data_IF_828245689979
#
_entry.id   IF_828245689979
#
_cell.length_a   1.000
_cell.length_b   1.000
_cell.length_c   1.000
_cell.angle_alpha   90.00
_cell.angle_beta   90.00
_cell.angle_gamma   90.00
#
_symmetry.space_group_name_H-M   'P 1'
#
loop_
_entity.id
_entity.type
_entity.pdbx_description
1 polymer ?
#
# COMPACT_ATOMS: atom_id res chain seq x y z
N UNK A 1 -4.20 -7.36 -29.09
CA UNK A 1 -5.09 -7.15 -27.29
C UNK A 1 -5.60 -8.68 -28.01
N UNK A 2 -4.39 -10.07 -26.98
CA UNK A 2 -5.39 -10.89 -26.54
C UNK A 2 -6.65 -11.22 -25.70
N UNK A 3 -7.57 -11.37 -25.92
CA UNK A 3 -8.53 -11.86 -24.97
C UNK A 3 -8.58 -12.55 -24.28
N UNK A 4 -7.33 -12.30 -23.09
CA UNK A 4 -7.42 -13.49 -22.33
C UNK A 4 -8.17 -12.94 -20.66
N UNK A 5 -9.08 -12.93 -20.45
CA UNK A 5 -10.46 -12.93 -19.52
C UNK A 5 -9.40 -13.69 -18.13
N UNK A 6 -8.67 -13.17 -17.69
CA UNK A 6 -8.42 -13.43 -16.39
C UNK A 6 -9.63 -13.66 -14.97
N UNK A 7 -9.48 -14.78 -14.88
CA UNK A 7 -10.91 -14.62 -13.37
C UNK A 7 -10.38 -15.89 -12.25
N UNK A 8 -9.78 -15.13 -11.12
CA UNK A 8 -9.63 -15.95 -10.23
C UNK A 8 -10.27 -17.45 -9.99
N UNK A 9 -9.10 -18.08 -9.53
CA UNK A 9 -10.12 -19.74 -9.39
C UNK A 9 -10.61 -19.88 -7.92
N UNK A 10 -11.20 -18.55 -7.34
CA UNK A 10 -12.21 -18.78 -6.21
C UNK A 10 -12.64 -17.23 -6.67
N UNK A 11 -14.02 -17.62 -6.23
CA UNK A 11 -14.85 -16.44 -6.40
C UNK A 11 -14.61 -15.03 -5.53
N UNK A 12 -15.02 -13.89 -5.93
CA UNK A 12 -14.46 -12.70 -5.25
C UNK A 12 -15.26 -12.85 -4.10
N UNK A 13 -14.92 -12.75 -2.41
CA UNK A 13 -16.11 -12.74 -1.90
C UNK A 13 -16.83 -11.37 -1.19
N UNK A 14 -18.13 -11.63 -1.04
CA UNK A 14 -18.84 -10.36 -1.00
C UNK A 14 -17.68 -9.67 0.24
N UNK A 15 -18.01 -8.03 0.36
CA UNK A 15 -17.44 -7.59 1.33
C UNK A 15 -15.39 -7.79 0.93
N UNK A 16 -14.93 -7.81 -0.18
CA UNK A 16 -13.71 -8.12 -0.50
C UNK A 16 -12.96 -6.19 -0.17
N UNK A 17 -11.87 -6.54 0.04
CA UNK A 17 -11.45 -4.81 0.15
C UNK A 17 -10.01 -4.65 -0.92
N UNK A 18 -10.03 -3.26 -0.89
CA UNK A 18 -9.14 -3.00 -2.18
C UNK A 18 -8.22 -2.08 -0.88
N UNK A 19 -7.40 -2.39 -0.01
CA UNK A 19 -6.62 -2.44 0.49
C UNK A 19 -5.24 -0.87 0.18
N UNK A 20 -5.19 -0.81 -1.20
CA UNK A 20 -4.17 0.19 -1.23
C UNK A 20 -4.67 0.49 -2.68
N UNK A 21 -4.91 1.65 -2.68
CA UNK A 21 -5.17 2.55 -3.93
C UNK A 21 -4.77 3.86 -3.75
N UNK A 22 -4.55 4.49 -5.28
CA UNK A 22 -4.28 5.97 -5.16
C UNK A 22 -5.63 6.68 -5.81
N UNK A 23 -5.60 8.54 -5.56
CA UNK A 23 -6.19 8.79 -6.62
C UNK A 23 -5.21 10.30 -7.16
N UNK A 24 -5.60 10.48 -8.33
CA UNK A 24 -4.95 11.94 -8.48
C UNK A 24 -6.22 12.65 -9.43
N UNK A 25 -5.60 13.63 -8.94
CA UNK A 25 -6.45 14.78 -9.13
C UNK A 25 -8.12 14.99 -8.55
N UNK A 26 -8.98 15.90 -9.31
CA UNK A 26 -8.52 16.40 -10.49
C UNK A 26 -7.79 17.95 -10.75
N UNK A 27 -7.13 17.60 -11.54
CA UNK A 27 -6.10 18.53 -11.48
C UNK A 27 -6.21 20.36 -11.48
N UNK A 28 -7.53 20.52 -11.99
CA UNK A 28 -8.43 21.70 -11.84
C UNK A 28 -8.92 21.88 -10.33
N UNK A 29 -8.22 21.23 -9.29
CA UNK A 29 -8.75 21.32 -7.73
C UNK A 29 -7.62 21.35 -6.97
N UNK A 30 -6.69 20.15 -7.15
CA UNK A 30 -5.62 20.05 -6.58
C UNK A 30 -4.30 20.10 -7.16
N UNK A 31 -3.73 21.08 -7.33
CA UNK A 31 -2.15 21.25 -7.26
C UNK A 31 -0.96 20.27 -7.03
N UNK A 32 -0.27 19.71 -7.87
CA UNK A 32 0.84 18.72 -7.19
C UNK A 32 2.07 19.66 -6.64
N UNK A 33 2.44 19.25 -5.06
CA UNK A 33 3.63 20.22 -5.09
C UNK A 33 4.59 21.04 -6.09
N UNK A 34 5.23 22.01 -5.63
CA UNK A 34 5.81 22.88 -7.52
C UNK A 34 7.18 21.38 -7.34
N UNK A 35 7.85 21.11 -6.40
CA UNK A 35 9.08 20.20 -6.76
C UNK A 35 8.39 19.15 -7.65
N UNK A 36 7.44 18.50 -7.55
CA UNK A 36 7.00 17.42 -8.51
C UNK A 36 7.54 17.45 -9.99
N UNK A 37 8.62 16.71 -10.40
CA UNK A 37 8.58 16.49 -12.06
C UNK A 37 8.08 15.52 -12.99
N UNK A 38 7.19 14.55 -11.87
CA UNK A 38 6.62 13.85 -12.43
C UNK A 38 5.05 13.52 -12.43
N UNK A 39 4.65 14.84 -13.16
CA UNK A 39 3.14 14.60 -13.46
C UNK A 39 2.67 13.10 -13.99
N UNK A 40 1.32 13.01 -13.10
CA UNK A 40 0.12 12.02 -13.39
C UNK A 40 -0.67 12.84 -13.91
N UNK A 41 -1.93 12.18 -14.75
CA UNK A 41 -2.89 12.36 -15.56
C UNK A 41 -4.03 11.84 -14.63
N UNK A 42 -5.06 12.50 -14.26
CA UNK A 42 -6.60 12.51 -13.39
C UNK A 42 -6.83 10.91 -13.51
N UNK A 43 -6.84 10.37 -12.80
CA UNK A 43 -7.63 9.14 -12.48
C UNK A 43 -8.44 9.26 -10.99
N UNK A 44 -10.01 9.62 -11.36
CA UNK A 44 -10.37 10.04 -10.29
C UNK A 44 -10.98 9.13 -9.54
N UNK A 45 -11.82 9.11 -8.05
CA UNK A 45 -12.48 7.84 -7.42
C UNK A 45 -13.68 7.97 -8.19
N UNK A 46 -14.03 8.23 -9.63
CA UNK A 46 -15.41 7.80 -10.44
C UNK A 46 -14.87 6.42 -11.41
N UNK A 47 -13.67 6.75 -11.50
CA UNK A 47 -12.38 5.98 -12.55
C UNK A 47 -12.04 4.79 -11.71
N UNK A 48 -12.18 4.82 -10.20
CA UNK A 48 -11.88 3.56 -9.35
C UNK A 48 -12.87 3.05 -9.12
N UNK A 49 -13.95 3.86 -8.99
CA UNK A 49 -15.35 3.07 -8.57
C UNK A 49 -15.68 2.29 -10.18
N UNK A 50 -15.55 2.61 -11.12
CA UNK A 50 -16.12 1.64 -12.03
C UNK A 50 -14.88 0.56 -12.37
N UNK A 51 -13.81 0.74 -12.08
CA UNK A 51 -12.95 -0.67 -11.90
C UNK A 51 -13.37 -1.06 -11.18
N UNK A 52 -13.07 -1.27 -9.85
CA UNK A 52 -13.20 -1.93 -8.60
C UNK A 52 -14.68 -2.54 -8.90
N UNK A 53 -16.18 -1.98 -9.27
CA UNK A 53 -17.32 -2.23 -9.38
C UNK A 53 -16.73 -3.74 -10.74
N UNK A 54 -16.10 -3.75 -12.10
CA UNK A 54 -15.83 -4.65 -12.71
C UNK A 54 -14.85 -5.75 -11.82
N UNK A 55 -14.20 -5.68 -10.88
CA UNK A 55 -13.76 -6.74 -9.94
C UNK A 55 -14.42 -7.37 -9.40
N UNK A 56 -15.76 -6.06 -8.56
CA UNK A 56 -16.05 -7.19 -7.03
C UNK A 56 -15.58 -6.46 -5.98
N UNK A 57 -14.93 -5.32 -5.72
CA UNK A 57 -14.55 -4.77 -4.45
C UNK A 57 -15.39 -3.74 -4.00
N UNK A 58 -15.93 -4.18 -2.63
CA UNK A 58 -16.90 -3.95 -1.88
C UNK A 58 -16.62 -2.09 -0.64
N UNK A 59 -15.42 -3.08 0.10
CA UNK A 59 -14.49 -1.70 0.64
C UNK A 59 -13.22 -1.89 -0.22
N UNK A 60 -12.78 -0.09 0.64
CA UNK A 60 -11.91 0.11 -0.16
C UNK A 60 -10.56 1.31 1.09
N UNK A 61 -9.81 1.20 0.75
CA UNK A 61 -8.74 2.05 1.99
C UNK A 61 -7.75 2.94 0.62
N UNK A 62 -8.04 3.77 0.44
CA UNK A 62 -7.89 4.92 -0.22
C UNK A 62 -6.12 5.51 0.91
N UNK A 63 -4.86 5.33 -0.14
CA UNK A 63 -3.45 5.93 0.58
C UNK A 63 -3.26 7.24 0.02
N UNK A 64 -3.17 8.21 0.85
CA UNK A 64 -3.51 9.60 0.32
C UNK A 64 -1.18 9.66 -0.64
N UNK A 65 -1.67 9.80 -1.55
CA UNK A 65 -0.57 10.23 -2.40
C UNK A 65 0.05 11.99 -1.50
N UNK A 66 1.05 11.64 -0.45
CA UNK A 66 1.63 12.69 0.58
C UNK A 66 2.78 12.97 -0.25
N UNK A 67 3.74 12.44 -0.81
CA UNK A 67 4.56 12.89 -1.74
C UNK A 67 4.33 13.64 -3.31
N UNK A 68 3.24 14.03 -3.21
CA UNK A 68 2.59 14.56 -4.42
C UNK A 68 1.72 15.56 -4.26
N UNK A 69 1.05 15.35 -3.52
CA UNK A 69 -0.23 16.39 -2.63
C UNK A 69 0.43 17.06 -1.69
N UNK A 70 -0.11 18.58 -1.12
CA UNK A 70 0.53 19.32 -0.22
C UNK A 70 0.01 18.78 1.01
N UNK A 71 -1.44 17.87 1.38
CA UNK A 71 -2.22 17.61 2.05
C UNK A 71 -3.18 16.17 2.18
N UNK A 72 -3.95 15.94 2.86
CA UNK A 72 -4.53 15.17 2.73
C UNK A 72 -5.96 15.22 2.33
N UNK A 73 -6.78 15.94 1.81
CA UNK A 73 -7.42 16.79 1.42
C UNK A 73 -8.52 15.95 0.10
N UNK A 74 -7.60 15.83 -1.16
CA UNK A 74 -7.73 14.56 -2.22
C UNK A 74 -8.94 13.61 -1.58
N UNK A 75 -7.86 13.10 -0.36
CA UNK A 75 -8.52 11.90 0.11
C UNK A 75 -9.67 11.97 0.70
N UNK A 76 -10.03 13.03 1.82
CA UNK A 76 -10.33 13.72 2.69
C UNK A 76 -11.97 13.47 1.80
N UNK A 77 -12.02 14.21 0.54
CA UNK A 77 -13.20 14.28 0.19
C UNK A 77 -13.88 12.72 -0.48
N UNK A 78 -13.03 12.17 -1.13
CA UNK A 78 -13.37 10.59 -1.50
C UNK A 78 -13.77 9.79 -0.25
N UNK A 79 -13.30 9.76 1.15
CA UNK A 79 -13.84 9.16 2.47
C UNK A 79 -15.27 9.45 2.35
N UNK A 80 -15.47 11.02 2.43
CA UNK A 80 -16.66 11.85 3.13
C UNK A 80 -17.70 11.82 1.70
N UNK A 81 -17.25 11.16 0.30
CA UNK A 81 -18.38 10.75 -0.68
C UNK A 81 -18.97 9.05 -0.49
N UNK A 82 -17.81 8.22 0.08
CA UNK A 82 -18.07 7.17 0.12
C UNK A 82 -18.56 6.35 1.28
N UNK A 83 -18.22 6.96 2.55
CA UNK A 83 -18.79 6.83 3.97
C UNK A 83 -18.44 5.79 4.12
N UNK A 84 -19.02 4.73 4.69
CA UNK A 84 -18.30 3.73 6.04
C UNK A 84 -17.65 2.54 4.80
N UNK A 85 -17.62 2.32 3.82
CA UNK A 85 -17.21 1.32 2.93
C UNK A 85 -15.51 1.86 2.59
N UNK A 86 -15.47 2.96 3.25
CA UNK A 86 -14.08 4.03 3.33
C UNK A 86 -13.35 4.17 3.92
N UNK A 87 -12.12 3.87 4.41
CA UNK A 87 -11.17 4.21 5.12
C UNK A 87 -9.77 4.78 4.29
N UNK A 88 -8.99 5.67 4.75
CA UNK A 88 -7.89 6.23 4.67
C UNK A 88 -6.61 5.74 5.24
N UNK A 89 -5.70 6.00 5.01
CA UNK A 89 -3.77 5.98 5.12
C UNK A 89 -3.68 7.97 4.66
N UNK A 90 -3.21 8.51 5.87
CA UNK A 90 -2.67 9.65 5.98
C UNK A 90 -1.61 9.85 5.04
N UNK A 91 -1.32 10.91 4.31
CA UNK A 91 0.58 11.11 4.03
C UNK A 91 1.19 11.40 5.19
N UNK A 92 2.91 11.47 4.90
CA UNK A 92 3.26 11.36 5.98
C UNK A 92 3.39 13.05 6.61
N UNK A 93 2.99 13.31 8.11
CA UNK A 93 3.12 14.52 8.75
C UNK A 93 4.18 13.71 9.94
N UNK A 94 5.53 14.55 9.81
CA UNK A 94 6.33 14.23 11.49
C UNK A 94 6.10 15.19 12.62
N UNK A 95 5.41 16.25 12.25
CA UNK A 95 4.98 17.43 13.05
C UNK A 95 3.34 17.29 13.34
N UNK A 96 2.45 15.86 12.87
CA UNK A 96 1.08 15.29 13.28
C UNK A 96 0.70 15.58 14.91
N UNK A 97 -0.07 16.16 15.15
CA UNK A 97 -0.17 16.59 16.90
C UNK A 97 -1.85 15.70 16.82
N UNK A 98 -2.25 15.14 18.25
CA UNK A 98 -3.31 14.41 18.44
C UNK A 98 -4.37 15.27 18.41
N UNK A 99 -4.42 16.12 17.79
CA UNK A 99 -5.79 16.96 17.61
C UNK A 99 -6.36 16.28 17.05
N UNK A 100 -5.13 16.87 15.32
CA UNK A 100 -4.99 16.82 14.02
C UNK A 100 -5.49 15.48 13.92
N UNK A 101 -4.77 14.12 14.41
CA UNK A 101 -5.07 12.82 14.39
C UNK A 101 -6.37 12.24 14.54
N UNK A 102 -7.23 13.06 16.30
CA UNK A 102 -8.44 13.23 15.79
C UNK A 102 -9.76 13.20 15.05
N UNK A 103 -8.65 14.65 14.42
CA UNK A 103 -10.45 14.89 13.67
C UNK A 103 -9.84 14.29 11.93
N UNK A 104 -8.42 13.52 11.70
CA UNK A 104 -8.72 12.72 10.43
C UNK A 104 -9.04 11.29 10.81
N UNK A 105 -9.30 11.15 11.75
CA UNK A 105 -9.90 9.74 12.55
C UNK A 105 -11.21 9.58 12.16
N UNK A 106 -12.19 10.66 12.71
CA UNK A 106 -13.33 11.07 12.55
C UNK A 106 -13.61 10.93 11.36
N UNK A 107 -12.84 11.61 10.39
CA UNK A 107 -12.87 11.97 8.75
C UNK A 107 -12.92 9.97 8.27
N UNK A 108 -12.45 8.93 9.21
CA UNK A 108 -12.28 7.58 8.35
C UNK A 108 -10.88 7.29 8.31
N UNK A 109 -9.66 8.00 8.28
CA UNK A 109 -8.25 7.45 8.58
C UNK A 109 -8.07 6.73 9.43
N UNK A 110 -7.29 5.89 9.06
CA UNK A 110 -6.75 4.69 10.16
C UNK A 110 -5.06 4.16 10.33
N UNK A 111 -4.26 5.37 9.85
CA UNK A 111 -3.10 4.69 9.63
C UNK A 111 -2.35 6.22 9.13
N UNK A 112 -1.02 6.42 9.33
CA UNK A 112 -0.24 7.32 8.05
C UNK A 112 0.84 6.42 7.24
N UNK A 113 0.88 7.24 6.02
CA UNK A 113 2.13 6.37 5.44
C UNK A 113 3.27 7.47 5.34
N UNK A 114 4.53 6.36 6.13
CA UNK A 114 5.91 6.78 6.20
C UNK A 114 6.15 6.46 4.71
N UNK A 115 7.15 7.24 4.15
CA UNK A 115 8.20 6.85 2.78
C UNK A 115 9.42 7.43 3.17
N UNK A 116 10.77 6.75 4.04
CA UNK A 116 11.56 7.26 4.54
C UNK A 116 12.88 7.91 3.49
N UNK A 117 12.40 6.81 2.16
CA UNK A 117 13.48 7.15 0.92
C UNK A 117 14.18 6.23 1.14
N UNK A 118 15.13 6.12 -0.28
CA UNK A 118 15.74 4.85 -0.54
C UNK A 118 17.65 4.83 0.23
N UNK A 119 18.06 5.86 0.33
CA UNK A 119 19.42 5.95 0.25
C UNK A 119 19.74 6.90 1.68
N UNK A 120 19.80 6.62 2.65
CA UNK A 120 19.55 7.46 4.07
C UNK A 120 21.14 6.86 5.02
N UNK A 121 21.93 8.17 5.20
CA UNK A 121 22.77 7.90 5.99
C UNK A 121 22.20 6.92 7.62
N UNK A 122 23.12 6.39 8.35
CA UNK A 122 23.06 6.20 9.97
C UNK A 122 22.33 7.32 10.30
N UNK A 123 22.75 8.26 10.52
CA UNK A 123 22.03 9.39 11.49
C UNK A 123 20.55 9.44 11.01
N UNK A 124 20.50 9.64 9.96
CA UNK A 124 19.00 9.86 9.20
C UNK A 124 17.96 8.26 9.32
N UNK A 125 18.60 7.29 9.74
CA UNK A 125 18.03 6.29 10.17
C UNK A 125 17.70 6.40 12.19
N UNK A 126 18.09 7.10 12.26
CA UNK A 126 18.11 7.08 13.51
C UNK A 126 16.96 8.34 13.91
N UNK A 127 17.26 8.85 13.60
CA UNK A 127 16.21 10.42 12.92
C UNK A 127 14.53 9.69 12.69
N UNK A 128 14.39 9.19 11.45
CA UNK A 128 13.53 7.92 11.03
C UNK A 128 12.77 7.42 12.23
N UNK A 129 13.43 6.43 12.79
CA UNK A 129 13.29 6.20 14.09
C UNK A 129 12.77 6.63 15.01
N UNK A 130 13.00 7.54 15.37
CA UNK A 130 12.56 8.87 16.73
C UNK A 130 11.15 9.02 16.14
N UNK A 131 10.99 9.60 15.04
CA UNK A 131 9.55 9.84 14.26
C UNK A 131 8.73 8.81 14.60
N UNK A 132 8.84 8.06 13.82
CA UNK A 132 8.20 6.43 13.68
C UNK A 132 7.73 6.13 15.79
N UNK A 133 8.63 6.18 16.02
CA UNK A 133 8.24 6.03 17.73
C UNK A 133 7.76 7.14 18.66
N UNK A 134 7.49 8.25 17.83
CA UNK A 134 6.87 9.09 18.65
C UNK A 134 5.02 9.12 17.89
N UNK A 135 5.50 8.92 16.86
CA UNK A 135 4.09 8.93 15.82
C UNK A 135 3.20 7.29 16.35
N UNK A 136 3.88 6.40 16.56
CA UNK A 136 3.33 5.36 17.11
C UNK A 136 2.67 5.71 18.68
N UNK A 137 3.15 6.44 19.08
CA UNK A 137 2.79 6.86 20.76
C UNK A 137 1.25 7.84 20.46
N UNK A 138 1.44 8.56 19.57
CA UNK A 138 0.29 9.02 19.23
C UNK A 138 -0.98 8.19 18.45
N UNK A 139 -0.84 6.99 17.86
CA UNK A 139 -1.38 6.39 16.68
C UNK A 139 -2.16 5.08 18.24
N UNK A 140 -1.49 4.84 18.94
CA UNK A 140 -1.57 3.51 19.88
C UNK A 140 -3.21 4.00 20.56
N UNK A 141 -3.68 5.47 20.97
CA UNK A 141 -4.98 4.84 21.60
C UNK A 141 -6.12 5.46 20.54
N UNK A 142 -5.98 5.72 19.19
CA UNK A 142 -7.00 5.92 18.17
C UNK A 142 -6.43 4.60 17.70
N UNK A 143 -6.52 3.44 17.62
CA UNK A 143 -5.75 2.29 16.96
C UNK A 143 -5.44 2.01 15.31
N UNK A 144 -4.38 3.52 15.42
CA UNK A 144 -3.93 3.28 13.94
C UNK A 144 -2.28 2.66 13.59
N UNK A 145 -2.28 2.37 12.65
CA UNK A 145 -1.38 1.67 11.99
C UNK A 145 -0.28 2.52 11.02
N UNK A 146 0.82 2.51 10.95
CA UNK A 146 1.98 2.59 10.42
C UNK A 146 1.76 2.09 9.22
N UNK A 147 2.05 2.76 7.76
CA UNK A 147 2.57 2.25 6.34
C UNK A 147 3.82 2.34 6.23
N UNK A 148 4.48 1.26 5.75
CA UNK A 148 5.24 1.90 5.25
C UNK A 148 5.72 1.45 3.57
N UNK A 149 6.26 1.98 2.49
CA UNK A 149 6.79 1.92 1.64
C UNK A 149 8.24 1.82 1.59
N UNK A 150 9.15 0.44 2.06
CA UNK A 150 10.61 0.22 2.17
C UNK A 150 11.55 -0.99 0.70
N UNK A 151 12.14 -0.02 0.96
CA UNK A 151 13.58 -0.26 -0.20
C UNK A 151 14.67 -0.21 0.04
N UNK A 152 15.41 -0.93 -0.31
CA UNK A 152 17.21 -0.60 -0.31
C UNK A 152 17.34 -1.17 1.24
N UNK A 153 18.81 0.36 1.47
CA UNK A 153 19.58 0.09 2.66
C UNK A 153 18.08 0.30 4.30
N UNK A 154 17.33 1.19 3.58
CA UNK A 154 16.34 1.61 5.09
C UNK A 154 15.19 0.32 5.18
N UNK A 155 15.32 -0.28 4.19
CA UNK A 155 14.13 -1.87 4.65
C UNK A 155 15.10 -2.32 5.15
N UNK A 156 16.03 -2.90 4.80
CA UNK A 156 17.30 -3.89 5.68
C UNK A 156 17.47 -3.99 7.30
N UNK A 157 17.73 -1.99 7.41
CA UNK A 157 17.75 -1.44 8.53
C UNK A 157 16.95 -1.48 9.38
N UNK A 158 15.34 -1.53 8.89
CA UNK A 158 14.64 -1.07 9.91
C UNK A 158 13.91 -2.08 9.90
N UNK A 159 13.33 -3.34 8.72
CA UNK A 159 12.81 -4.22 9.14
C UNK A 159 12.84 -5.42 10.74
N UNK A 160 14.17 -5.54 11.43
CA UNK A 160 14.62 -5.93 12.78
C UNK A 160 14.19 -4.91 13.44
N UNK A 161 14.20 -4.08 13.65
CA UNK A 161 13.52 -2.62 14.61
C UNK A 161 11.95 -2.99 14.50
N UNK A 162 11.40 -2.86 13.54
CA UNK A 162 9.74 -2.98 13.43
C UNK A 162 9.30 -3.86 14.54
N UNK A 163 9.52 -5.06 15.17
CA UNK A 163 8.84 -5.65 15.95
C UNK A 163 8.51 -4.83 17.89
N UNK A 164 9.55 -3.56 17.52
CA UNK A 164 9.15 -2.87 18.68
C UNK A 164 8.51 -1.65 18.82
N UNK A 165 7.85 -1.83 17.42
CA UNK A 165 6.52 -0.42 17.39
C UNK A 165 5.13 -0.83 18.16
N UNK A 166 4.69 -0.03 19.04
CA UNK A 166 3.72 -0.52 19.87
C UNK A 166 2.83 -0.50 19.03
N UNK A 167 2.51 -0.24 18.03
CA UNK A 167 1.66 -0.18 16.92
C UNK A 167 1.57 -0.80 15.76
N UNK A 168 0.45 -1.36 15.16
CA UNK A 168 0.47 -2.48 14.10
C UNK A 168 1.57 -1.70 12.91
N UNK A 169 2.21 -2.50 12.25
CA UNK A 169 3.29 -1.59 11.33
C UNK A 169 2.55 -2.40 9.76
N UNK A 170 2.17 -1.77 8.82
CA UNK A 170 2.01 -2.51 7.43
C UNK A 170 3.20 -2.70 6.47
N UNK A 171 3.72 -3.39 5.56
CA UNK A 171 4.56 -3.28 4.86
C UNK A 171 3.80 -3.37 3.57
N UNK A 172 4.30 -2.42 2.21
CA UNK A 172 3.90 -2.25 1.22
C UNK A 172 4.08 -3.01 0.13
N UNK A 173 3.20 -3.64 -0.78
CA UNK A 173 3.73 -4.69 -1.62
C UNK A 173 4.92 -5.38 -1.65
N UNK A 174 4.77 -6.84 -0.80
CA UNK A 174 5.67 -7.91 -0.79
C UNK A 174 6.68 -7.29 -0.32
N UNK A 175 6.88 -6.03 0.12
CA UNK A 175 8.43 -5.38 0.80
C UNK A 175 9.18 -5.02 -0.59
N UNK A 176 8.66 -4.99 -1.77
CA UNK A 176 9.37 -4.78 -2.52
C UNK A 176 10.78 -5.81 -3.18
N UNK A 177 9.77 -6.90 -2.46
CA UNK A 177 11.26 -8.33 -2.94
C UNK A 177 11.16 -8.72 -4.49
N UNK A 178 12.00 -8.56 -5.23
CA UNK A 178 12.00 -9.06 -6.77
C UNK A 178 11.84 -10.69 -7.08
N UNK A 179 11.30 -11.66 -7.14
CA UNK A 179 11.45 -12.59 -7.25
C UNK A 179 12.56 -13.60 -7.15
N UNK A 180 13.37 -12.51 -8.19
CA UNK A 180 14.98 -13.33 -8.31
C UNK A 180 15.72 -12.91 -7.06
N UNK A 181 15.37 -12.43 -6.30
CA UNK A 181 15.92 -11.81 -5.07
C UNK A 181 15.68 -12.02 -3.88
N UNK A 182 15.06 -13.68 -3.76
CA UNK A 182 14.46 -14.07 -2.28
C UNK A 182 15.37 -15.37 -1.56
N UNK A 183 15.64 -16.12 -2.84
CA UNK A 183 17.09 -17.67 -2.57
C UNK A 183 17.95 -16.85 -1.77
N UNK A 184 17.99 -17.14 -0.85
CA UNK A 184 19.20 -17.19 0.21
C UNK A 184 19.18 -15.82 0.43
N UNK A 185 18.46 -14.48 0.01
CA UNK A 185 18.84 -12.88 0.35
C UNK A 185 18.33 -13.19 2.01
N UNK A 186 19.48 -11.94 2.70
CA UNK A 186 19.85 -11.97 3.92
C UNK A 186 18.19 -10.91 3.95
N UNK A 187 18.11 -9.84 3.15
CA UNK A 187 16.92 -9.27 3.48
C UNK A 187 15.41 -9.64 3.71
N UNK A 188 15.09 -10.50 2.69
CA UNK A 188 14.00 -11.21 2.33
C UNK A 188 13.84 -12.34 3.83
N UNK A 189 14.72 -12.93 3.98
CA UNK A 189 14.85 -13.84 5.37
C UNK A 189 14.30 -12.68 6.60
N UNK A 190 15.27 -11.51 6.78
CA UNK A 190 14.70 -10.86 7.84
C UNK A 190 13.08 -10.26 7.49
N UNK A 191 12.76 -9.83 6.77
CA UNK A 191 11.25 -9.51 6.11
C UNK A 191 10.54 -10.85 6.27
N UNK A 192 11.07 -11.91 6.32
CA UNK A 192 9.93 -13.39 6.58
C UNK A 192 9.92 -13.40 8.46
N UNK A 193 11.15 -12.65 8.92
CA UNK A 193 11.49 -12.41 10.55
C UNK A 193 10.36 -12.09 11.04
N UNK A 194 10.40 -10.81 10.08
CA UNK A 194 9.49 -9.61 10.43
C UNK A 194 7.85 -9.99 11.08
N UNK A 195 7.86 -10.47 9.80
CA UNK A 195 6.30 -11.44 9.90
C UNK A 195 6.29 -12.19 11.04
N UNK A 196 6.84 -12.62 11.38
CA UNK A 196 6.48 -13.55 12.87
C UNK A 196 5.84 -12.59 13.55
N UNK A 197 6.21 -11.45 13.79
CA UNK A 197 5.88 -10.75 14.87
C UNK A 197 4.38 -9.72 14.98
N UNK A 198 3.82 -10.59 15.78
CA UNK A 198 2.22 -9.58 16.19
C UNK A 198 1.85 -8.89 15.44
N UNK A 199 2.43 -7.56 15.83
CA UNK A 199 2.22 -5.96 14.88
C UNK A 199 2.98 -5.96 13.49
N UNK A 200 3.70 -6.97 13.08
CA UNK A 200 3.75 -6.62 11.39
C UNK A 200 2.66 -7.51 10.57
N UNK A 201 2.09 -6.59 9.49
CA UNK A 201 1.46 -6.74 8.92
C UNK A 201 2.13 -6.75 7.07
N UNK A 202 1.76 -7.16 5.71
CA UNK A 202 1.87 -7.16 4.75
C UNK A 202 0.85 -6.76 3.83
N UNK A 203 0.96 -6.21 2.96
CA UNK A 203 0.00 -5.96 1.56
C UNK A 203 0.28 -7.10 0.55
N UNK A 204 -0.13 -7.70 0.45
CA UNK A 204 0.42 -9.00 -0.82
C UNK A 204 -0.20 -8.38 -2.05
N UNK A 205 -0.02 -6.87 -2.11
CA UNK A 205 -0.30 -6.37 -3.65
C UNK A 205 1.34 -6.18 -4.32
N UNK A 206 0.50 -5.73 -5.68
CA UNK A 206 1.73 -5.12 -6.50
C UNK A 206 2.76 -6.31 -6.91
N UNK A 207 2.11 -7.14 -7.48
CA UNK A 207 2.48 -8.18 -8.58
C UNK A 207 3.07 -7.55 -9.77
N UNK A 208 2.81 -6.76 -10.66
CA UNK A 208 2.71 -6.19 -11.60
C UNK A 208 4.20 -5.03 -11.25
N UNK A 209 4.36 -4.86 -9.92
CA UNK A 209 5.82 -4.12 -9.52
C UNK A 209 6.84 -4.76 -9.58
N UNK A 210 6.96 -5.93 -8.49
CA UNK A 210 7.37 -7.19 -8.20
C UNK A 210 8.49 -7.97 -9.18
N UNK A 211 7.50 -7.79 -10.30
CA UNK A 211 7.73 -8.71 -11.45
C UNK A 211 8.11 -8.25 -12.80
N UNK A 212 8.58 -8.68 -13.65
CA UNK A 212 8.92 -7.75 -15.08
C UNK A 212 7.94 -8.92 -15.89
N UNK A 213 8.04 -7.96 -16.80
CA UNK A 213 7.68 -8.31 -18.28
C UNK A 213 6.12 -8.83 -18.75
N UNK A 214 5.26 -8.65 -17.36
CA UNK A 214 3.75 -9.01 -17.38
C UNK A 214 3.32 -10.47 -16.99
N UNK A 215 4.56 -10.97 -16.31
CA UNK A 215 4.46 -12.45 -15.46
C UNK A 215 4.71 -12.08 -14.29
N UNK A 216 3.46 -11.60 -13.38
CA UNK A 216 2.89 -11.50 -12.26
C UNK A 216 3.26 -12.74 -11.00
N UNK A 217 2.74 -14.02 -11.77
CA UNK A 217 2.81 -15.80 -11.44
C UNK A 217 4.02 -15.64 -10.85
N UNK A 218 4.97 -15.03 -11.00
CA UNK A 218 6.28 -14.92 -10.46
C UNK A 218 6.51 -14.53 -8.72
N UNK A 219 4.84 -13.98 -8.43
CA UNK A 219 5.14 -13.45 -7.45
C UNK A 219 4.69 -14.37 -6.47
N UNK A 220 3.92 -15.40 -7.15
CA UNK A 220 3.35 -16.29 -6.01
C UNK A 220 4.48 -17.02 -5.13
N UNK A 221 5.80 -17.79 -5.08
CA UNK A 221 6.31 -18.11 -4.57
C UNK A 221 6.22 -16.89 -3.13
N UNK A 222 6.89 -15.69 -2.93
CA UNK A 222 6.88 -14.78 -1.88
C UNK A 222 5.65 -14.84 -1.46
N UNK A 223 3.98 -14.44 -2.08
CA UNK A 223 2.80 -14.48 -1.76
C UNK A 223 2.61 -16.49 -0.50
N UNK A 224 3.50 -17.47 -1.05
CA UNK A 224 3.20 -18.58 -0.53
C UNK A 224 3.71 -18.44 1.19
N UNK A 225 5.41 -18.19 1.14
CA UNK A 225 5.84 -17.99 2.23
C UNK A 225 5.44 -16.97 3.20
N UNK A 226 4.85 -15.68 2.60
CA UNK A 226 3.92 -15.01 3.29
C UNK A 226 2.57 -15.39 4.02
N UNK A 227 1.98 -16.24 3.79
CA UNK A 227 0.87 -16.79 3.58
C UNK A 227 1.27 -18.20 4.76
N UNK A 228 2.14 -18.86 4.79
CA UNK A 228 2.97 -19.30 5.44
C UNK A 228 3.36 -19.15 7.00
N UNK A 229 3.77 -18.19 6.80
CA UNK A 229 3.98 -17.35 8.09
C UNK A 229 3.05 -16.54 8.96
N UNK A 230 2.41 -16.13 8.33
CA UNK A 230 1.45 -14.96 8.84
C UNK A 230 -0.15 -14.73 7.97
N UNK A 231 -1.25 -15.40 8.14
CA UNK A 231 -1.70 -15.82 7.20
C UNK A 231 -3.20 -14.99 7.36
N UNK A 232 -3.15 -14.25 9.11
CA UNK A 232 -4.12 -13.45 9.49
C UNK A 232 -3.13 -11.78 9.43
N UNK A 233 -2.14 -11.91 9.04
CA UNK A 233 -1.50 -10.23 9.16
C UNK A 233 -1.38 -9.83 7.31
N UNK A 234 -2.23 -10.45 6.44
CA UNK A 234 -1.91 -10.42 5.37
C UNK A 234 -3.10 -9.13 4.47
N UNK A 235 -3.22 -8.70 3.85
CA UNK A 235 -3.93 -7.81 3.20
C UNK A 235 -3.78 -7.67 1.60
N UNK A 236 -4.67 -7.36 1.15
CA UNK A 236 -4.39 -6.84 -0.85
C UNK A 236 -4.76 -5.64 -0.78
N UNK A 237 -4.26 -5.14 -2.12
CA UNK A 237 -4.76 -4.06 -2.70
C UNK A 237 -4.74 -3.94 -4.26
N UNK A 238 -5.16 -3.27 -5.23
CA UNK A 238 -4.88 -2.63 -6.11
C UNK A 238 -3.65 -2.43 -7.00
N UNK A 239 -3.23 -1.36 -5.87
CA UNK A 239 -2.18 -0.46 -6.41
C UNK A 239 -2.70 0.31 -7.10
N UNK A 240 -4.06 0.74 -7.91
CA UNK A 240 -4.88 1.50 -8.68
C UNK A 240 -4.51 2.71 -8.37
N UNK A 241 -3.83 3.87 -9.66
CA UNK A 241 -3.69 3.34 -11.16
C UNK A 241 -2.75 2.63 -11.85
N UNK A 242 -1.79 2.45 -10.99
CA UNK A 242 -0.45 1.79 -11.10
C UNK A 242 0.48 2.67 -12.18
N UNK A 243 0.76 3.07 -11.38
CA UNK A 243 1.50 4.48 -11.63
C UNK A 243 3.10 3.56 -11.71
N UNK A 244 4.47 4.22 -13.07
CA UNK A 244 5.24 3.72 -13.46
C UNK A 244 5.85 4.07 -12.61
N UNK A 245 7.33 3.12 -13.15
CA UNK A 245 8.60 3.50 -12.53
C UNK A 245 9.05 5.05 -13.42
N UNK A 246 9.68 5.90 -12.05
CA UNK A 246 9.63 7.20 -12.59
C UNK A 246 11.17 7.02 -13.24
N UNK A 247 11.38 7.62 -14.59
CA UNK A 247 12.85 7.81 -15.74
C UNK A 247 13.43 8.81 -14.68
N UNK A 248 14.66 8.55 -15.29
CA UNK A 248 15.61 10.14 -14.81
C UNK A 248 15.23 10.47 -15.70
N UNK A 249 15.56 12.17 -14.91
CA UNK A 249 15.11 13.52 -15.90
C UNK A 249 16.24 14.32 -16.20
N UNK A 250 16.40 14.87 -16.93
CA UNK A 250 18.06 15.25 -17.39
C UNK A 250 17.47 16.81 -16.67
N UNK A 251 18.97 17.01 -16.28
CA UNK A 251 19.07 18.81 -15.63
C UNK A 251 18.43 19.55 -16.42
N UNK A 252 17.65 20.56 -15.99
CA UNK A 252 16.66 21.62 -16.62
C UNK A 252 15.28 21.19 -17.11
N UNK A 253 15.30 20.24 -17.74
CA UNK A 253 14.06 19.54 -18.20
C UNK A 253 12.91 20.04 -17.35
N UNK A 254 11.74 20.34 -18.01
CA UNK A 254 10.20 20.73 -17.27
C UNK A 254 9.05 19.98 -16.76
N UNK A 255 8.67 19.37 -15.93
CA UNK A 255 7.59 18.13 -15.82
C UNK A 255 7.23 17.97 -16.50
N UNK A 256 7.46 16.38 -16.76
CA UNK A 256 6.77 15.51 -18.23
C UNK A 256 5.33 15.05 -17.25
N UNK A 257 4.16 14.62 -17.92
CA UNK A 257 3.24 13.81 -17.54
C UNK A 257 3.28 12.16 -18.02
N UNK A 258 3.50 11.28 -16.45
CA UNK A 258 3.64 10.00 -17.13
C UNK A 258 2.55 9.17 -17.58
N UNK A 259 2.23 8.48 -18.38
CA UNK A 259 1.20 6.99 -18.33
C UNK A 259 1.21 6.01 -17.54
N UNK A 260 0.18 5.90 -16.97
CA UNK A 260 -0.12 5.03 -15.90
C UNK A 260 -0.09 3.46 -17.14
N UNK A 261 0.90 2.53 -16.10
CA UNK A 261 1.00 1.19 -16.50
C UNK A 261 -0.51 0.29 -16.73
N UNK A 262 -0.75 0.04 -18.31
CA UNK A 262 -1.83 -1.00 -18.32
C UNK A 262 -1.33 -2.43 -17.61
N UNK A 263 -2.56 -2.44 -16.23
CA UNK A 263 -2.62 -3.72 -15.35
C UNK A 263 -3.91 -3.91 -15.19
N UNK A 264 -4.15 -5.35 -15.62
CA UNK A 264 -5.40 -5.92 -15.56
C UNK A 264 -5.50 -6.42 -13.89
N UNK A 265 -6.34 -5.87 -13.26
CA UNK A 265 -7.03 -6.40 -11.60
C UNK A 265 -7.37 -7.38 -11.75
N UNK A 266 -7.84 -7.72 -12.67
CA UNK A 266 -8.49 -9.45 -12.58
C UNK A 266 -7.05 -10.45 -12.53
N UNK A 267 -6.27 -10.03 -13.41
CA UNK A 267 -4.76 -10.90 -13.22
C UNK A 267 -3.91 -11.18 -12.03
N UNK A 268 -3.92 -9.62 -11.51
CA UNK A 268 -3.49 -9.41 -9.70
C UNK A 268 -4.27 -10.38 -8.68
N UNK A 269 -5.91 -9.68 -8.68
CA UNK A 269 -6.18 -10.45 -7.94
C UNK A 269 -6.19 -12.20 -8.10
N UNK A 270 -6.43 -12.69 -9.30
CA UNK A 270 -6.11 -14.51 -9.83
C UNK A 270 -4.57 -15.04 -9.29
N UNK A 271 -3.80 -14.24 -9.15
CA UNK A 271 -2.43 -14.34 -8.76
C UNK A 271 -2.43 -14.28 -7.32
N UNK A 272 -3.18 -13.56 -6.45
CA UNK A 272 -3.57 -14.18 -5.09
C UNK A 272 -4.05 -15.00 -4.76
N UNK A 273 -5.22 -15.53 -5.60
CA UNK A 273 -6.30 -16.32 -5.34
C UNK A 273 -5.48 -18.13 -5.78
N UNK A 274 -4.61 -18.31 -6.59
CA UNK A 274 -3.36 -19.20 -7.02
C UNK A 274 -2.40 -19.27 -6.35
N UNK A 275 -1.91 -18.44 -5.09
CA UNK A 275 -1.35 -18.32 -3.94
C UNK A 275 -1.40 -18.71 -3.12
N UNK A 276 -2.91 -18.36 -2.74
CA UNK A 276 -3.73 -18.97 -1.23
C UNK A 276 -3.66 -20.73 -1.34
N UNK A 277 -3.77 -21.75 -0.75
CA UNK A 277 -4.05 -22.84 -0.68
C UNK A 277 -5.58 -23.26 -0.82
N UNK A 278 -6.35 -22.40 -0.41
CA UNK A 278 -7.89 -22.54 -0.10
C UNK A 278 -9.00 -21.20 -0.46
N UNK A 279 -10.15 -21.63 -0.69
CA UNK A 279 -11.30 -20.17 -0.43
C UNK A 279 -11.39 -19.48 0.57
N UNK A 280 -10.86 -19.82 1.95
CA UNK A 280 -10.73 -19.72 3.38
C UNK A 280 -9.75 -18.87 3.64
N UNK A 281 -8.77 -18.77 3.36
CA UNK A 281 -7.41 -17.89 2.89
C UNK A 281 -7.31 -17.16 2.08
N UNK A 282 -7.76 -17.07 0.96
CA UNK A 282 -7.95 -15.96 0.14
C UNK A 282 -9.33 -15.20 0.30
N UNK A 283 -10.36 -15.44 0.78
CA UNK A 283 -11.25 -14.51 1.80
C UNK A 283 -10.77 -13.77 3.07
N UNK A 284 -10.06 -14.38 4.15
CA UNK A 284 -9.43 -13.85 4.97
C UNK A 284 -8.66 -12.61 4.51
N UNK A 285 -8.15 -12.93 3.69
CA UNK A 285 -6.50 -11.45 3.18
C UNK A 285 -7.69 -10.37 2.44
N UNK A 286 -9.01 -11.14 1.68
CA UNK A 286 -9.69 -10.09 1.33
C UNK A 286 -10.52 -8.99 2.20
N UNK A 287 -11.08 -9.87 3.67
CA UNK A 287 -12.29 -9.74 3.94
C UNK A 287 -12.11 -9.62 5.17
N UNK A 288 -11.63 -10.89 6.06
CA UNK A 288 -11.69 -10.37 7.60
C UNK A 288 -10.36 -9.78 8.38
N UNK A 289 -9.20 -10.17 7.69
CA UNK A 289 -7.98 -9.51 7.97
C UNK A 289 -8.17 -7.87 7.99
N UNK A 290 -8.45 -7.38 6.06
CA UNK A 290 -8.94 -5.73 6.31
C UNK A 290 -10.03 -5.51 7.19
N UNK A 291 -10.80 -6.18 8.09
CA UNK A 291 -11.99 -5.43 8.74
C UNK A 291 -11.48 -5.29 10.23
N UNK A 292 -10.28 -6.20 10.34
CA UNK A 292 -9.33 -6.01 12.02
C UNK A 292 -9.04 -4.77 11.46
N UNK A 293 -8.10 -5.08 10.63
CA UNK A 293 -7.08 -3.92 10.32
C UNK A 293 -7.38 -2.42 10.22
N UNK A 294 -8.27 -2.27 9.66
CA UNK A 294 -8.80 -0.92 9.07
C UNK A 294 -9.89 -0.72 9.87
N UNK A 295 -10.67 -1.50 10.92
CA UNK A 295 -12.11 -1.26 11.59
C UNK A 295 -13.28 -1.09 10.93
N UNK A 296 -13.50 -2.01 9.88
CA UNK A 296 -14.62 -1.99 9.19
C UNK A 296 -15.84 -3.02 10.12
N UNK A 297 -16.09 -3.64 11.01
CA UNK A 297 -16.68 -3.65 11.72
C UNK A 297 -17.23 -3.15 12.91
#
# INVERSE_FOLDING_TARGET
>A
MTDTTYTPRFPVPKGACDCHYHVFGPAARYAPKPEIRHLMPDALAVDHAAMRARVGLERMVLVQVGGYYPDNQPMLEVLAAEGDKMRGVAAYDPAIEADEIASLNAAGARGMRVSPGRDLSDDRLDEVWSIVMRLAKLFEPVGWHIQFLLSGHMRDALLPRLKDVPVPVVIDHLGLFRPERTDGHKGYEAFLKAMESANTWTKVSGADRVTRDGNYENAIPIMRDLIAVAPERLVWGTDWPHTPERPPLADGEGPVTLAYTDVDENKCISVLADACPDEATFKAILVDNPARLYGFE
#
